data_IF_251324517017
#
_entry.id   IF_251324517017
#
_cell.length_a   1.000
_cell.length_b   1.000
_cell.length_c   1.000
_cell.angle_alpha   90.00
_cell.angle_beta   90.00
_cell.angle_gamma   90.00
#
_symmetry.space_group_name_H-M   'P 1'
#
loop_
_entity.id
_entity.type
_entity.pdbx_description
1 polymer ?
#
# COMPACT_ATOMS: atom_id res chain seq x y z
N UNK A 1 27.80 -19.77 3.94
CA UNK A 1 27.80 -20.30 5.15
C UNK A 1 26.36 -20.80 5.52
N UNK A 2 25.79 -19.65 5.88
CA UNK A 2 23.96 -19.52 6.21
C UNK A 2 22.73 -19.31 5.22
N UNK A 3 23.12 -19.82 4.09
CA UNK A 3 22.53 -19.72 2.78
C UNK A 3 21.89 -21.07 3.09
N UNK A 4 22.23 -22.17 3.34
CA UNK A 4 21.44 -23.84 3.62
C UNK A 4 20.70 -23.52 4.84
N UNK A 5 20.48 -22.63 5.44
CA UNK A 5 19.18 -22.79 6.63
C UNK A 5 18.25 -21.51 6.38
N UNK A 6 18.06 -20.60 5.38
CA UNK A 6 17.47 -20.07 4.77
C UNK A 6 16.27 -20.72 3.30
N UNK A 7 14.94 -20.14 3.81
CA UNK A 7 14.25 -20.82 2.28
C UNK A 7 14.52 -20.64 1.35
N UNK A 8 13.91 -21.84 0.19
CA UNK A 8 13.74 -21.21 -1.07
C UNK A 8 13.42 -19.69 -1.64
N UNK A 9 12.67 -19.70 -0.93
CA UNK A 9 11.81 -18.10 -1.54
C UNK A 9 12.68 -16.89 -1.02
N UNK A 10 13.02 -16.94 0.32
CA UNK A 10 13.98 -15.61 0.81
C UNK A 10 15.46 -15.71 0.14
N UNK A 11 15.89 -16.81 -0.13
CA UNK A 11 17.28 -16.97 -1.41
C UNK A 11 17.38 -16.38 -2.42
N UNK A 12 15.86 -16.16 -3.60
CA UNK A 12 15.78 -15.46 -4.90
C UNK A 12 15.55 -13.95 -4.60
N UNK A 13 15.28 -13.38 -2.88
CA UNK A 13 14.97 -12.26 -2.77
C UNK A 13 16.24 -11.26 -2.58
N UNK A 14 16.07 -10.52 -3.52
CA UNK A 14 17.38 -9.80 -4.04
C UNK A 14 17.55 -8.40 -2.99
N UNK A 15 18.18 -7.99 -2.69
CA UNK A 15 18.61 -6.88 -1.82
C UNK A 15 18.02 -5.73 -2.23
N UNK A 16 17.31 -4.28 -1.66
CA UNK A 16 17.14 -3.63 -2.30
C UNK A 16 18.11 -2.64 -2.15
N UNK A 17 18.39 -2.14 -3.90
CA UNK A 17 19.95 -1.21 -4.21
C UNK A 17 19.68 0.19 -3.95
N UNK A 18 18.66 0.43 -3.16
CA UNK A 18 18.33 1.86 -3.05
C UNK A 18 18.87 2.08 -1.46
N UNK A 19 18.82 1.02 -0.49
CA UNK A 19 19.89 1.54 0.93
C UNK A 19 21.14 1.62 0.60
N UNK A 20 21.60 0.86 -0.34
CA UNK A 20 23.26 1.46 -0.60
C UNK A 20 23.31 3.06 -1.05
N UNK A 21 23.06 3.62 -1.92
CA UNK A 21 22.72 4.63 -1.61
C UNK A 21 22.59 6.05 -0.93
N UNK A 22 21.59 5.19 0.09
CA UNK A 22 20.74 5.70 1.67
C UNK A 22 21.90 6.01 2.48
N UNK A 23 23.02 4.63 2.32
CA UNK A 23 24.43 4.41 3.38
C UNK A 23 25.56 5.79 2.83
N UNK A 24 25.74 5.71 1.51
CA UNK A 24 26.85 6.59 0.70
C UNK A 24 26.20 8.32 1.10
N UNK A 25 24.69 8.60 1.12
CA UNK A 25 24.65 9.62 1.16
C UNK A 25 24.91 10.42 2.24
N UNK A 26 24.48 9.48 3.53
CA UNK A 26 24.94 9.30 4.92
C UNK A 26 26.38 9.60 5.17
N UNK A 27 27.09 9.32 4.59
CA UNK A 27 28.73 9.43 4.74
C UNK A 27 28.96 10.63 4.27
N UNK A 28 28.37 11.59 3.30
CA UNK A 28 28.72 12.83 2.41
C UNK A 28 28.35 13.98 3.19
N UNK A 29 29.29 14.95 3.28
CA UNK A 29 29.34 16.11 3.95
C UNK A 29 28.85 17.10 2.34
N UNK A 30 27.12 17.83 2.71
CA UNK A 30 26.99 19.19 1.98
C UNK A 30 25.85 18.12 0.96
N UNK A 31 25.29 17.56 1.13
CA UNK A 31 24.54 16.77 -0.11
C UNK A 31 23.33 16.25 0.48
N UNK A 32 22.28 17.28 -0.57
CA UNK A 32 20.69 17.28 -0.72
C UNK A 32 20.30 15.62 -0.52
N UNK A 33 19.90 15.33 0.18
CA UNK A 33 19.27 14.27 -0.23
C UNK A 33 17.87 13.98 -0.64
N UNK A 34 18.09 13.27 -1.85
CA UNK A 34 16.24 13.54 -2.57
C UNK A 34 15.83 11.72 -2.58
N UNK A 35 16.13 11.49 -1.37
CA UNK A 35 16.29 9.47 -1.58
C UNK A 35 14.98 9.09 -0.83
N UNK A 36 15.36 9.34 0.30
CA UNK A 36 13.56 9.00 1.22
C UNK A 36 12.96 9.46 0.80
N UNK A 37 11.41 9.17 0.70
CA UNK A 37 10.39 9.80 0.33
C UNK A 37 9.51 9.98 1.67
N UNK A 38 9.83 10.78 2.70
CA UNK A 38 9.57 11.06 4.24
C UNK A 38 8.80 12.58 3.74
N UNK A 39 7.72 13.10 4.66
CA UNK A 39 7.28 14.40 4.92
C UNK A 39 8.29 14.78 5.80
N UNK A 40 8.69 16.26 4.97
CA UNK A 40 9.37 17.20 5.38
C UNK A 40 8.93 18.04 6.44
N UNK A 41 8.24 17.29 7.69
CA UNK A 41 7.33 18.42 8.47
C UNK A 41 7.78 16.90 9.90
N UNK A 42 7.56 17.85 11.22
CA UNK A 42 7.77 16.45 12.45
C UNK A 42 5.74 16.19 12.49
N UNK A 43 5.85 15.32 13.57
CA UNK A 43 4.48 14.85 13.60
C UNK A 43 3.96 16.10 14.19
N UNK A 44 2.38 16.79 14.05
CA UNK A 44 1.62 17.69 14.58
C UNK A 44 1.71 17.36 15.92
N UNK A 45 2.09 18.59 16.86
CA UNK A 45 2.37 18.56 18.23
C UNK A 45 0.64 17.80 18.97
N UNK A 46 -0.34 18.27 18.58
CA UNK A 46 -1.30 17.79 19.11
C UNK A 46 -1.11 16.19 19.09
N UNK A 47 -1.09 15.73 17.67
CA UNK A 47 -0.73 13.66 17.95
C UNK A 47 -0.12 13.45 19.02
N UNK A 48 1.93 14.46 19.07
CA UNK A 48 2.80 13.80 20.02
C UNK A 48 2.62 13.69 21.35
N UNK A 49 1.70 15.03 21.69
CA UNK A 49 1.22 15.23 22.91
C UNK A 49 -0.11 14.27 23.42
N UNK A 50 -0.77 14.05 22.41
CA UNK A 50 -1.26 12.41 23.23
C UNK A 50 -0.79 11.64 23.42
N UNK A 51 0.08 11.25 22.68
CA UNK A 51 0.62 9.85 22.51
C UNK A 51 1.68 9.88 23.98
N UNK A 52 2.23 11.36 24.36
CA UNK A 52 2.99 11.41 25.87
C UNK A 52 2.10 11.10 26.77
N UNK A 53 0.70 11.68 26.78
CA UNK A 53 -0.14 11.31 27.63
C UNK A 53 -0.73 10.33 27.37
N UNK A 54 -0.89 9.22 26.66
CA UNK A 54 -1.23 7.88 26.79
C UNK A 54 -0.60 7.21 27.13
N UNK A 55 0.98 7.50 27.70
CA UNK A 55 1.72 6.94 27.81
C UNK A 55 1.92 7.04 29.63
N UNK A 56 1.53 8.50 30.21
CA UNK A 56 2.00 8.31 31.32
C UNK A 56 0.38 8.20 31.83
N UNK A 57 -0.36 8.30 31.26
CA UNK A 57 -2.02 7.44 31.77
C UNK A 57 -2.08 6.05 31.41
N UNK A 58 -0.86 5.52 31.67
CA UNK A 58 -0.74 4.22 32.08
C UNK A 58 -0.92 3.06 30.35
N UNK A 59 -1.39 3.32 29.58
CA UNK A 59 -1.85 2.96 28.44
C UNK A 59 -1.00 1.92 27.68
N UNK A 60 -0.25 1.13 27.87
CA UNK A 60 0.57 0.46 28.14
C UNK A 60 0.29 -1.10 27.64
N UNK A 61 -0.72 -1.40 27.70
CA UNK A 61 -1.39 -3.29 27.85
C UNK A 61 -1.60 -3.61 27.05
N UNK A 62 -1.79 -4.62 26.73
CA UNK A 62 -2.30 -5.64 25.12
C UNK A 62 -3.71 -4.42 24.61
N UNK A 63 -4.12 -4.51 23.00
CA UNK A 63 -5.35 -4.26 22.79
C UNK A 63 -5.84 -5.68 21.94
N UNK A 64 -6.93 -5.64 21.61
CA UNK A 64 -7.49 -6.63 20.13
C UNK A 64 -6.31 -6.77 19.47
N UNK A 65 -6.36 -7.76 19.06
CA UNK A 65 -5.48 -8.27 17.68
C UNK A 65 -5.50 -7.27 16.25
N UNK A 66 -6.94 -7.03 16.04
CA UNK A 66 -7.40 -5.99 15.02
C UNK A 66 -6.83 -4.45 15.29
N UNK A 67 -6.56 -4.39 16.37
CA UNK A 67 -5.83 -2.72 17.49
C UNK A 67 -7.37 -2.13 18.29
N UNK A 68 -7.23 -1.19 18.58
CA UNK A 68 -8.24 -0.48 19.16
C UNK A 68 -9.68 -0.17 18.44
N UNK A 69 -10.90 -0.23 19.29
CA UNK A 69 -11.98 -0.29 18.62
C UNK A 69 -12.13 0.85 18.51
N UNK A 70 -12.07 2.34 19.25
CA UNK A 70 -11.95 3.45 19.21
C UNK A 70 -11.45 3.85 17.99
N UNK A 71 -9.69 3.46 17.49
CA UNK A 71 -9.20 3.82 16.66
C UNK A 71 -9.82 3.38 15.11
N UNK A 72 -10.22 2.05 14.99
CA UNK A 72 -11.17 1.54 13.98
C UNK A 72 -12.25 2.43 13.30
N UNK A 73 -13.31 2.63 14.61
CA UNK A 73 -13.88 3.86 14.48
C UNK A 73 -14.41 4.89 13.79
N UNK A 74 -12.43 5.97 14.40
CA UNK A 74 -12.44 7.00 13.40
C UNK A 74 -11.89 6.35 12.35
N UNK A 75 -10.91 5.45 12.11
CA UNK A 75 -10.59 5.46 10.49
C UNK A 75 -11.55 5.27 9.29
N UNK A 76 -12.89 4.75 9.86
CA UNK A 76 -14.29 4.31 9.38
C UNK A 76 -14.52 5.59 9.11
N UNK A 77 -15.15 6.15 10.23
CA UNK A 77 -15.44 7.67 10.20
C UNK A 77 -14.43 8.68 9.40
N UNK A 78 -13.65 8.44 9.33
CA UNK A 78 -12.20 9.45 8.15
C UNK A 78 -12.62 8.59 6.88
N UNK A 79 -12.75 7.78 6.32
CA UNK A 79 -12.78 7.02 5.50
C UNK A 79 -14.42 7.34 4.75
N UNK A 80 -15.50 7.61 5.13
CA UNK A 80 -16.43 8.22 4.85
C UNK A 80 -16.71 9.79 4.76
N UNK A 81 -16.30 10.62 5.65
CA UNK A 81 -15.75 11.95 5.25
C UNK A 81 -15.12 12.02 4.47
N UNK A 82 -13.77 11.61 4.04
CA UNK A 82 -12.79 12.23 3.39
C UNK A 82 -13.17 11.43 1.91
N UNK A 83 -13.49 10.02 1.68
CA UNK A 83 -13.09 9.29 0.57
C UNK A 83 -14.75 8.61 0.17
N UNK A 84 -16.21 8.75 1.29
CA UNK A 84 -16.93 8.59 0.83
C UNK A 84 -17.32 6.66 1.16
N UNK A 85 -16.37 5.96 1.54
CA UNK A 85 -16.91 5.04 1.99
C UNK A 85 -17.33 4.70 3.29
N UNK A 86 -18.07 3.34 3.49
CA UNK A 86 -18.49 3.26 4.53
C UNK A 86 -18.65 1.86 4.72
N UNK A 87 -17.64 1.42 5.90
CA UNK A 87 -17.20 0.46 6.45
C UNK A 87 -17.55 0.15 7.62
N UNK A 88 -17.95 -1.08 8.17
CA UNK A 88 -17.84 -1.66 9.71
C UNK A 88 -16.07 -1.47 10.51
N UNK A 89 -16.64 -1.01 11.76
CA UNK A 89 -14.71 -1.06 12.16
C UNK A 89 -15.31 -2.66 12.82
N UNK A 90 -15.61 -3.32 13.37
CA UNK A 90 -15.45 -4.38 13.72
C UNK A 90 -14.95 -5.53 12.78
N UNK A 91 -16.03 -5.15 11.71
CA UNK A 91 -15.46 -6.44 10.73
C UNK A 91 -14.58 -6.17 9.91
N UNK A 92 -14.61 -4.79 8.75
CA UNK A 92 -13.94 -4.49 8.35
C UNK A 92 -12.18 -3.91 8.32
N UNK A 93 -12.01 -3.52 9.60
CA UNK A 93 -10.28 -3.01 9.91
C UNK A 93 -9.61 -3.58 10.85
N UNK A 94 -8.36 -3.72 10.20
CA UNK A 94 -7.29 -4.21 10.82
C UNK A 94 -6.22 -3.44 10.93
N UNK A 95 -5.67 -3.05 12.18
CA UNK A 95 -4.43 -2.15 12.15
C UNK A 95 -3.27 -3.08 12.27
N UNK A 96 -2.38 -2.80 11.57
CA UNK A 96 -0.41 -3.26 11.62
C UNK A 96 0.13 -2.06 11.75
N UNK A 97 1.53 -2.70 11.70
CA UNK A 97 2.55 -2.19 11.98
C UNK A 97 3.43 -1.25 10.32
N UNK A 98 1.99 -0.74 10.30
CA UNK A 98 2.25 0.19 9.10
C UNK A 98 1.93 -0.55 7.72
N UNK A 99 1.88 -0.09 6.04
CA UNK A 99 1.37 -0.59 5.10
C UNK A 99 2.25 -1.62 5.14
N UNK A 100 3.27 -1.70 5.13
CA UNK A 100 4.07 -3.14 4.37
C UNK A 100 3.35 -4.69 5.10
N UNK A 101 3.10 -4.47 6.89
CA UNK A 101 2.64 -5.85 7.17
C UNK A 101 1.37 -5.75 7.09
N UNK A 102 0.63 -4.55 6.20
CA UNK A 102 -0.85 -4.53 5.80
C UNK A 102 -0.69 -5.40 4.56
N UNK A 103 0.48 -5.06 3.50
CA UNK A 103 0.51 -6.15 2.14
C UNK A 103 0.73 -7.29 2.19
N UNK A 104 1.45 -7.20 3.12
CA UNK A 104 1.98 -9.10 3.78
C UNK A 104 0.65 -9.97 4.36
N UNK A 105 0.12 -9.85 5.28
CA UNK A 105 -1.08 -9.79 5.53
C UNK A 105 -2.28 -10.30 4.34
N UNK A 106 -2.31 -9.27 3.49
CA UNK A 106 -3.30 -9.31 2.80
C UNK A 106 -2.91 -10.66 1.87
N UNK A 107 -1.52 -10.38 1.26
CA UNK A 107 -0.84 -11.17 0.17
C UNK A 107 -1.31 -12.88 0.59
N UNK A 108 -1.07 -12.71 2.12
CA UNK A 108 -0.99 -14.37 2.63
C UNK A 108 -2.57 -15.04 2.54
N UNK A 109 -3.13 -13.89 2.91
CA UNK A 109 -4.94 -14.17 2.94
C UNK A 109 -5.41 -14.63 1.84
N UNK A 110 -5.16 -13.87 0.89
CA UNK A 110 -5.48 -14.29 -0.40
C UNK A 110 -5.10 -15.22 -1.31
N UNK A 111 -3.73 -15.46 -1.78
CA UNK A 111 -3.06 -16.12 -2.48
C UNK A 111 -2.46 -17.36 -2.21
N UNK A 112 -2.20 -18.54 -2.69
CA UNK A 112 -1.61 -19.37 -2.92
C UNK A 112 -0.45 -19.59 -3.60
N UNK A 113 0.45 -20.59 -3.52
CA UNK A 113 1.72 -20.88 -4.46
C UNK A 113 1.04 -21.27 -5.70
N UNK A 114 1.97 -20.15 -6.44
CA UNK A 114 1.37 -20.73 -8.18
C UNK A 114 0.27 -19.47 -8.81
N UNK A 115 -0.14 -18.93 -8.05
CA UNK A 115 -1.07 -17.82 -8.70
C UNK A 115 -0.54 -17.01 -8.69
N UNK A 116 -0.99 -15.89 -9.74
CA UNK A 116 -0.47 -14.41 -10.31
C UNK A 116 -1.12 -13.30 -10.05
N UNK A 117 0.18 -12.21 -9.08
CA UNK A 117 -0.23 -10.89 -9.01
C UNK A 117 0.02 -9.73 -9.21
N UNK A 118 -0.84 -9.00 -10.38
CA UNK A 118 -0.40 -7.79 -11.08
C UNK A 118 0.17 -6.79 -9.94
N UNK A 119 1.38 -6.84 -10.94
CA UNK A 119 2.11 -5.77 -10.37
C UNK A 119 2.66 -4.57 -11.55
N UNK A 120 2.71 -2.79 -10.98
CA UNK A 120 2.90 -2.32 -11.96
C UNK A 120 4.34 -1.84 -11.70
N UNK A 121 4.92 -1.27 -12.82
CA UNK A 121 6.26 -0.77 -12.66
C UNK A 121 6.23 0.44 -13.61
N UNK A 122 7.26 1.28 -13.13
CA UNK A 122 7.88 1.09 -11.56
C UNK A 122 7.08 1.17 -10.37
N UNK A 123 7.62 0.65 -9.45
CA UNK A 123 6.42 0.76 -8.20
C UNK A 123 7.23 0.45 -6.63
N UNK A 124 6.68 0.98 -5.27
CA UNK A 124 7.97 0.73 -4.45
C UNK A 124 7.83 -1.16 -4.46
N UNK A 125 9.57 -0.53 -4.06
CA UNK A 125 10.26 -2.12 -3.50
C UNK A 125 10.12 -3.17 -3.08
N UNK A 126 9.06 -3.06 -2.29
CA UNK A 126 8.77 -4.31 -1.75
C UNK A 126 7.56 -4.84 -1.81
N UNK A 127 6.79 -4.30 -3.22
CA UNK A 127 5.73 -5.74 -3.91
C UNK A 127 5.71 -6.69 -3.84
N UNK A 128 7.21 -6.43 -4.81
CA UNK A 128 7.64 -8.03 -5.53
C UNK A 128 8.33 -9.11 -4.80
N UNK A 129 8.85 -8.68 -3.43
CA UNK A 129 9.16 -9.80 -2.65
C UNK A 129 8.04 -10.04 -2.05
N UNK A 130 6.95 -9.00 -1.03
CA UNK A 130 5.44 -9.39 -0.82
C UNK A 130 4.83 -10.58 -1.78
N UNK A 131 4.86 -10.19 -2.76
CA UNK A 131 4.30 -11.59 -3.66
C UNK A 131 4.93 -13.18 -3.36
N UNK A 132 6.41 -12.63 -3.79
CA UNK A 132 7.57 -13.75 -3.87
C UNK A 132 7.10 -14.72 -2.33
N UNK A 133 7.29 -13.80 -1.79
CA UNK A 133 7.05 -14.87 0.00
C UNK A 133 6.08 -15.71 -0.30
N UNK A 134 4.94 -15.09 -0.34
CA UNK A 134 3.88 -16.19 -0.47
C UNK A 134 3.87 -17.52 -1.45
N UNK A 135 5.16 -17.62 -2.39
CA UNK A 135 5.25 -18.21 -3.44
C UNK A 135 4.47 -18.07 -4.58
N UNK A 136 3.35 -17.11 -4.77
CA UNK A 136 3.18 -16.82 -5.46
C UNK A 136 3.88 -15.96 -6.80
N UNK A 137 3.16 -16.12 -8.20
CA UNK A 137 3.97 -15.36 -9.52
C UNK A 137 3.67 -13.64 -9.28
N UNK A 138 4.93 -12.35 -9.68
CA UNK A 138 4.10 -11.65 -9.77
C UNK A 138 4.35 -11.45 -11.55
N UNK A 139 3.49 -10.72 -11.80
CA UNK A 139 3.25 -10.40 -13.38
C UNK A 139 3.13 -8.43 -13.24
N UNK A 140 4.31 -7.98 -13.86
CA UNK A 140 4.56 -6.83 -14.32
C UNK A 140 3.78 -6.16 -15.40
N UNK A 141 3.60 -5.09 -14.77
CA UNK A 141 2.77 -4.30 -15.93
C UNK A 141 3.58 -2.74 -16.05
N UNK A 142 4.56 -2.95 -16.98
CA UNK A 142 4.82 -1.57 -17.41
C UNK A 142 4.29 -0.53 -17.73
N UNK A 143 4.29 0.48 -16.76
CA UNK A 143 3.88 2.18 -17.17
C UNK A 143 4.36 2.67 -17.42
N UNK A 144 4.18 3.54 -18.72
CA UNK A 144 5.21 4.45 -19.09
C UNK A 144 4.14 6.22 -19.41
N UNK A 145 5.38 6.73 -19.88
CA UNK A 145 5.11 8.33 -19.47
C UNK A 145 4.28 8.92 -20.82
N UNK A 146 3.97 8.13 -21.85
CA UNK A 146 3.36 8.51 -22.68
C UNK A 146 1.83 8.19 -22.13
N UNK A 147 1.51 7.56 -21.46
CA UNK A 147 -0.04 6.94 -20.66
C UNK A 147 0.48 7.85 -19.28
N UNK A 148 1.41 8.38 -19.13
CA UNK A 148 0.94 9.65 -17.53
C UNK A 148 1.47 8.43 -16.34
N UNK A 149 2.08 7.14 -16.81
CA UNK A 149 1.84 6.76 -15.46
C UNK A 149 0.71 5.84 -15.19
N UNK A 150 -0.34 5.77 -15.88
CA UNK A 150 -1.62 5.36 -15.60
C UNK A 150 -1.56 3.80 -16.07
N UNK A 151 -2.40 3.49 -15.50
CA UNK A 151 -3.07 1.28 -15.98
C UNK A 151 -3.89 1.84 -16.92
N UNK A 152 -3.94 1.13 -17.83
CA UNK A 152 -4.96 1.28 -19.26
C UNK A 152 -5.46 -0.07 -19.20
N UNK A 153 -6.76 0.21 -20.16
CA UNK A 153 -7.71 -1.30 -19.91
C UNK A 153 -6.77 -2.49 -21.09
N UNK A 154 -5.82 -1.59 -22.02
CA UNK A 154 -5.29 -2.57 -22.80
C UNK A 154 -4.02 -3.42 -21.95
N UNK A 155 -3.37 -2.94 -21.33
CA UNK A 155 -2.10 -3.24 -20.65
C UNK A 155 -3.15 -4.47 -19.14
N UNK A 156 -4.20 -4.04 -18.40
CA UNK A 156 -4.49 -4.45 -18.06
C UNK A 156 -5.05 -5.99 -18.51
N UNK A 157 -5.64 -6.12 -19.16
CA UNK A 157 -5.98 -7.04 -20.20
C UNK A 157 -5.13 -8.15 -21.17
N UNK A 158 -4.00 -7.50 -21.28
CA UNK A 158 -2.76 -8.54 -21.89
C UNK A 158 -2.06 -8.70 -20.69
N UNK A 159 -2.30 -8.75 -19.46
CA UNK A 159 -1.42 -9.55 -18.40
C UNK A 159 -2.15 -10.23 -17.47
N UNK A 160 -3.71 -10.38 -17.66
CA UNK A 160 -4.70 -11.31 -17.25
C UNK A 160 -4.59 -12.68 -17.89
N UNK A 161 -4.32 -13.77 -17.08
CA UNK A 161 -4.59 -14.83 -17.08
C UNK A 161 -5.42 -15.97 -16.55
N UNK A 162 -5.86 -16.99 -16.51
CA UNK A 162 -6.43 -18.10 -16.03
C UNK A 162 -6.19 -17.99 -14.61
N UNK A 163 -5.01 -17.84 -13.92
CA UNK A 163 -3.45 -17.83 -12.99
C UNK A 163 -4.10 -16.42 -12.22
N UNK A 164 -4.57 -15.51 -12.60
CA UNK A 164 -4.72 -13.94 -11.85
C UNK A 164 -5.58 -14.30 -10.85
N UNK A 165 -4.57 -13.93 -9.67
CA UNK A 165 -5.26 -13.66 -8.40
C UNK A 165 -6.01 -12.83 -7.87
N UNK A 166 -4.99 -11.64 -8.22
CA UNK A 166 -4.80 -10.15 -7.48
C UNK A 166 -4.25 -9.29 -8.26
N UNK A 167 -4.63 -8.09 -8.01
CA UNK A 167 -3.40 -7.01 -8.99
C UNK A 167 -3.40 -6.03 -7.31
N UNK A 168 -2.29 -5.36 -7.28
CA UNK A 168 -1.44 -4.53 -6.47
C UNK A 168 -1.65 -3.14 -6.83
N UNK A 169 -2.41 -2.32 -6.73
CA UNK A 169 -2.80 -0.58 -7.54
C UNK A 169 -1.93 -0.15 -6.21
N UNK A 170 -0.80 1.31 -6.57
CA UNK A 170 -0.68 2.35 -5.75
C UNK A 170 -1.04 3.74 -6.38
N UNK A 171 -1.51 4.43 -6.29
CA UNK A 171 -2.18 5.37 -6.81
C UNK A 171 -3.17 7.03 -5.62
N UNK A 172 -2.09 7.73 -5.85
CA UNK A 172 -0.66 8.11 -6.26
C UNK A 172 -0.08 7.79 -6.18
N UNK A 173 1.45 7.72 -7.26
CA UNK A 173 2.08 6.14 -6.98
C UNK A 173 3.81 6.72 -6.78
N UNK A 174 4.00 5.82 -5.80
CA UNK A 174 5.36 5.78 -5.18
C UNK A 174 6.14 4.85 -7.39
N UNK A 175 7.14 5.40 -7.45
CA UNK A 175 7.83 7.14 -7.53
C UNK A 175 7.22 8.05 -8.58
N UNK A 176 6.42 7.25 -9.66
CA UNK A 176 6.28 7.95 -10.20
C UNK A 176 5.18 9.35 -10.18
N UNK A 177 4.31 9.61 -9.01
CA UNK A 177 3.20 10.58 -8.57
C UNK A 177 2.36 10.22 -9.79
N UNK A 178 1.98 9.62 -10.37
CA UNK A 178 0.87 8.99 -11.49
C UNK A 178 -0.35 9.19 -10.49
N UNK A 179 -1.29 9.67 -11.15
CA UNK A 179 -3.01 9.17 -10.52
C UNK A 179 -3.80 8.94 -11.51
N UNK A 180 -4.51 7.95 -10.98
CA UNK A 180 -6.05 7.73 -11.34
C UNK A 180 -7.36 8.30 -10.92
N UNK A 181 -7.89 9.04 -12.36
CA UNK A 181 -9.08 9.53 -12.27
C UNK A 181 -10.78 8.66 -12.22
N UNK A 182 -11.33 8.99 -11.75
CA UNK A 182 -12.31 7.90 -11.65
C UNK A 182 -13.02 7.58 -13.26
N UNK A 183 -12.53 8.44 -14.07
CA UNK A 183 -13.12 7.97 -15.73
C UNK A 183 -11.70 6.85 -15.61
N UNK A 184 -10.69 6.56 -15.25
CA UNK A 184 -9.58 5.85 -15.52
C UNK A 184 -10.08 4.55 -15.16
N UNK A 185 -10.23 4.90 -13.59
CA UNK A 185 -11.18 3.47 -12.94
C UNK A 185 -12.37 2.85 -13.42
N UNK A 186 -13.16 3.55 -14.41
CA UNK A 186 -14.40 3.38 -14.40
C UNK A 186 -14.04 2.60 -15.80
N UNK A 187 -13.05 2.34 -16.25
CA UNK A 187 -12.76 1.81 -17.76
C UNK A 187 -11.98 0.26 -17.35
N UNK A 188 -11.61 0.16 -15.98
CA UNK A 188 -11.07 -1.20 -15.45
C UNK A 188 -11.70 -2.07 -15.11
N UNK A 189 -13.01 -1.36 -13.97
CA UNK A 189 -14.17 -2.11 -12.92
C UNK A 189 -14.45 -3.06 -13.76
N UNK A 190 -15.48 -3.13 -15.29
CA UNK A 190 -15.84 -3.99 -16.27
C UNK A 190 -14.59 -5.28 -16.13
N UNK A 191 -13.42 -5.00 -16.54
CA UNK A 191 -12.16 -6.25 -16.45
C UNK A 191 -12.22 -6.70 -15.30
N UNK A 192 -12.55 -6.07 -14.09
CA UNK A 192 -11.65 -6.53 -12.66
C UNK A 192 -12.74 -7.71 -11.88
N UNK A 193 -13.87 -7.14 -12.19
CA UNK A 193 -15.17 -7.61 -12.23
C UNK A 193 -15.36 -9.22 -12.75
N UNK A 194 -15.01 -9.00 -14.53
CA UNK A 194 -15.64 -10.36 -15.30
C UNK A 194 -14.38 -11.15 -14.99
N UNK A 195 -13.13 -10.81 -14.14
CA UNK A 195 -12.20 -11.80 -13.77
C UNK A 195 -11.87 -11.89 -11.98
N UNK A 196 -13.19 -11.62 -11.59
CA UNK A 196 -12.81 -11.81 -10.10
C UNK A 196 -11.29 -11.40 -9.41
N UNK A 197 -10.73 -10.48 -10.38
CA UNK A 197 -9.61 -10.24 -9.47
C UNK A 197 -10.04 -9.56 -8.40
N UNK A 198 -8.94 -9.77 -7.61
CA UNK A 198 -8.83 -9.19 -5.63
C UNK A 198 -8.34 -7.69 -6.49
N UNK A 199 -8.54 -6.33 -5.78
CA UNK A 199 -7.21 -5.15 -6.03
C UNK A 199 -6.94 -4.81 -4.44
N UNK A 200 -5.64 -4.64 -4.28
CA UNK A 200 -5.07 -4.58 -2.98
C UNK A 200 -4.80 -3.16 -3.75
N UNK A 201 -5.55 -1.98 -3.00
CA UNK A 201 -5.80 -0.81 -3.29
C UNK A 201 -4.40 0.26 -2.40
N UNK A 202 -3.10 -0.10 -2.68
CA UNK A 202 -2.21 0.73 -1.44
C UNK A 202 -1.97 2.49 -1.95
N UNK A 203 -3.31 2.62 -1.07
CA UNK A 203 -3.77 4.33 -0.53
C UNK A 203 -3.02 5.13 0.22
N UNK A 204 -1.84 4.58 0.38
CA UNK A 204 -0.59 5.59 1.59
C UNK A 204 -0.71 6.87 1.17
N UNK A 205 -0.77 7.78 -0.28
CA UNK A 205 -0.89 8.84 -0.65
C UNK A 205 -1.87 9.74 -1.04
N UNK A 206 -3.26 8.75 -0.69
CA UNK A 206 -4.62 9.78 -0.93
C UNK A 206 -4.56 11.26 -0.89
N UNK A 207 -3.85 11.67 0.17
CA UNK A 207 -4.16 12.79 0.76
C UNK A 207 -2.87 14.05 0.32
N UNK A 208 -2.21 13.18 -0.23
CA UNK A 208 -1.10 13.77 -1.20
C UNK A 208 -1.34 14.30 -2.29
N UNK A 209 -2.48 13.82 -2.99
CA UNK A 209 -3.57 14.49 -4.14
C UNK A 209 -3.40 16.04 -4.49
N UNK A 210 -2.62 16.56 -4.69
CA UNK A 210 -2.50 17.98 -5.09
C UNK A 210 -3.22 18.16 -6.15
N UNK A 211 -3.68 17.95 -7.15
CA UNK A 211 -4.58 18.33 -8.38
C UNK A 211 -5.40 17.66 -8.02
N UNK A 212 -6.90 17.95 -8.78
CA UNK A 212 -7.93 16.88 -8.91
C UNK A 212 -8.45 16.95 -7.31
N UNK A 213 -9.22 15.08 -7.27
CA UNK A 213 -9.85 14.66 -6.31
C UNK A 213 -9.37 13.10 -6.39
N UNK A 214 -9.18 12.61 -5.20
CA UNK A 214 -8.94 11.20 -5.15
C UNK A 214 -9.68 10.63 -5.37
N UNK A 215 -9.78 9.37 -5.89
CA UNK A 215 -10.75 8.34 -6.06
C UNK A 215 -10.14 7.12 -6.00
N UNK A 216 -10.96 6.15 -5.05
CA UNK A 216 -10.28 4.74 -4.51
C UNK A 216 -11.19 4.02 -5.78
N UNK A 217 -10.35 2.81 -6.53
CA UNK A 217 -11.58 1.42 -6.56
C UNK A 217 -12.86 1.30 -5.89
N UNK A 218 -12.43 1.18 -4.61
CA UNK A 218 -13.81 0.93 -3.63
C UNK A 218 -14.88 2.10 -3.74
N UNK A 219 -14.70 3.14 -4.58
CA UNK A 219 -15.70 3.71 -4.67
C UNK A 219 -16.63 3.37 -5.78
N UNK A 220 -16.71 2.17 -6.07
CA UNK A 220 -17.08 1.50 -7.74
C UNK A 220 -17.62 -0.05 -6.68
N UNK A 221 -19.40 0.32 -6.62
CA UNK A 221 -20.06 -0.92 -6.28
C UNK A 221 -20.04 -2.05 -6.62
N UNK A 222 -19.48 -1.92 -7.90
CA UNK A 222 -19.74 -3.56 -8.74
C UNK A 222 -17.93 -4.51 -8.37
N UNK A 223 -17.41 -3.62 -7.75
CA UNK A 223 -16.09 -4.35 -7.24
C UNK A 223 -15.98 -4.22 -5.86
N UNK A 224 -16.55 -3.33 -5.15
CA UNK A 224 -16.18 -2.77 -3.67
C UNK A 224 -15.53 -3.88 -3.06
N UNK A 225 -16.44 -5.14 -2.73
CA UNK A 225 -16.22 -6.24 -2.22
C UNK A 225 -14.67 -7.15 -2.54
N UNK A 226 -14.46 -6.71 -3.68
CA UNK A 226 -13.43 -7.54 -3.98
C UNK A 226 -11.85 -6.59 -4.23
N UNK A 227 -12.20 -5.31 -3.47
CA UNK A 227 -11.02 -4.05 -2.76
C UNK A 227 -10.60 -4.66 -1.64
N UNK A 228 -8.97 -4.72 -1.30
CA UNK A 228 -8.82 -4.07 0.33
C UNK A 228 -8.17 -3.04 -0.13
N UNK A 229 -8.37 -1.93 1.17
CA UNK A 229 -7.78 -0.74 1.20
C UNK A 229 -6.59 -0.75 1.77
N UNK A 230 -5.26 -0.49 1.48
CA UNK A 230 -4.43 -0.05 2.22
C UNK A 230 -3.90 0.99 2.76
N UNK A 231 -3.88 1.99 3.86
CA UNK A 231 -3.46 3.08 3.72
C UNK A 231 -2.68 3.18 4.59
N UNK A 232 -2.57 4.41 6.02
CA UNK A 232 -1.97 4.40 7.15
C UNK A 232 -1.78 6.28 7.44
N UNK A 233 -0.88 6.10 8.94
CA UNK A 233 -0.56 8.02 8.67
C UNK A 233 0.83 8.40 8.98
N UNK A 234 1.61 7.16 8.23
CA UNK A 234 2.88 7.77 7.78
C UNK A 234 3.11 8.95 7.00
N UNK A 235 2.16 8.91 5.82
CA UNK A 235 2.68 10.07 5.33
C UNK A 235 1.66 11.13 5.50
N UNK A 236 0.72 10.99 5.16
CA UNK A 236 -0.73 12.20 5.64
C UNK A 236 -0.26 13.04 7.24
N UNK A 237 0.17 12.33 7.83
CA UNK A 237 0.36 13.07 9.23
C UNK A 237 1.71 12.91 9.77
N UNK A 238 2.83 12.78 8.70
CA UNK A 238 4.46 12.98 8.65
C UNK A 238 4.47 12.07 10.50
N UNK A 239 3.55 10.63 10.75
CA UNK A 239 4.42 9.32 11.48
C UNK A 239 4.97 8.41 10.88
N UNK A 240 5.87 8.55 9.80
CA UNK A 240 7.00 7.34 9.91
C UNK A 240 7.38 6.72 10.46
N UNK A 241 7.78 7.37 11.87
CA UNK A 241 8.87 6.71 12.78
C UNK A 241 7.59 6.31 13.55
N UNK A 242 6.67 5.74 13.62
CA UNK A 242 5.43 5.03 14.89
C UNK A 242 5.28 4.32 14.22
N UNK A 243 5.09 3.86 13.24
CA UNK A 243 4.66 2.52 12.28
C UNK A 243 3.21 2.05 12.60
N UNK A 244 2.42 2.80 12.36
CA UNK A 244 1.24 2.91 12.29
C UNK A 244 0.54 3.30 10.94
#
# INVERSE_FOLDING_TARGET
>A
MYEKFLSKHVQTIKPSGIRKYFDLASEMEGVISLGVGEPDFDTPWHIREAAIYSIESGKTHYTANQGLLELREEICLYQKRRFQLDYDPVDNVIVTVGGSEAIDIAMRAIVNPGDEVILMEPSYVAYTPSVELTGAVPVHIKLEHEDQFKLTPEKLKAAITPKTKAILMNFPSNPTGGVMTREDYAKLVPILKENEIIVISDEIYAELTYDGTFCSPANFNEIKDQVIIISGFSKAYAMTGWRL
#
